data_IF_289374872757
#
_entry.id   IF_289374872757
#
_cell.length_a   1.000
_cell.length_b   1.000
_cell.length_c   1.000
_cell.angle_alpha   90.00
_cell.angle_beta   90.00
_cell.angle_gamma   90.00
#
_symmetry.space_group_name_H-M   'P 1'
#
loop_
_entity.id
_entity.type
_entity.pdbx_description
1 polymer ?
#
# COMPACT_ATOMS: atom_id res chain seq x y z
N UNK A 1 -27.55 20.54 50.26
CA UNK A 1 -26.52 19.89 50.83
C UNK A 1 -25.82 19.32 49.99
N UNK A 2 -23.98 19.35 49.84
CA UNK A 2 -23.14 19.39 48.72
C UNK A 2 -22.95 17.93 48.18
N UNK A 3 -23.30 17.09 47.45
CA UNK A 3 -22.38 16.34 47.45
C UNK A 3 -21.10 16.31 47.20
N UNK A 4 -20.10 15.99 48.10
CA UNK A 4 -18.92 15.62 48.12
C UNK A 4 -18.02 14.64 46.78
N UNK A 5 -17.85 15.26 46.11
CA UNK A 5 -16.89 14.38 44.90
C UNK A 5 -16.22 13.89 45.92
N UNK A 6 -16.07 12.51 46.03
CA UNK A 6 -14.67 11.49 45.90
C UNK A 6 -14.07 11.07 44.81
N UNK A 7 -12.94 10.98 44.99
CA UNK A 7 -11.67 10.83 43.97
C UNK A 7 -11.03 9.26 44.13
N UNK A 8 -11.29 8.11 43.64
CA UNK A 8 -10.64 6.93 44.60
C UNK A 8 -9.18 7.54 44.15
N UNK A 9 -8.35 6.88 45.38
CA UNK A 9 -6.95 7.00 45.27
C UNK A 9 -6.12 5.67 45.79
N UNK A 10 -4.75 5.35 45.26
CA UNK A 10 -4.26 4.43 46.07
C UNK A 10 -3.07 4.71 46.54
N UNK A 11 -3.29 3.94 47.50
CA UNK A 11 -2.49 4.39 48.92
C UNK A 11 -1.24 3.32 49.20
N UNK A 12 -0.05 3.87 49.46
CA UNK A 12 1.17 2.64 49.86
C UNK A 12 1.60 3.02 51.10
N UNK A 13 1.08 2.31 52.33
CA UNK A 13 1.20 2.61 53.45
C UNK A 13 2.84 2.67 53.54
N UNK A 14 4.19 2.32 53.14
CA UNK A 14 5.22 2.64 53.38
C UNK A 14 5.83 1.76 51.74
N UNK A 15 6.98 2.35 51.90
CA UNK A 15 8.10 1.90 50.70
C UNK A 15 8.46 0.68 50.24
N UNK A 16 8.04 -0.11 51.72
CA UNK A 16 8.64 -1.33 51.91
C UNK A 16 7.05 -2.28 51.82
N UNK A 17 6.22 -1.91 51.37
CA UNK A 17 5.00 -2.47 51.76
C UNK A 17 5.09 -3.61 50.59
N UNK A 18 4.29 -4.95 50.70
CA UNK A 18 3.99 -5.97 50.11
C UNK A 18 2.40 -5.50 49.49
N UNK A 19 1.77 -4.82 49.48
CA UNK A 19 0.43 -4.53 49.66
C UNK A 19 0.35 -3.46 48.74
N UNK A 20 -0.51 -2.73 48.26
CA UNK A 20 -1.54 -1.73 48.01
C UNK A 20 -2.74 -1.48 48.37
N UNK A 21 -3.62 -0.41 48.53
CA UNK A 21 -4.71 -0.34 48.93
C UNK A 21 -5.45 0.43 47.76
N UNK A 22 -6.66 -0.04 47.43
CA UNK A 22 -7.57 1.30 46.73
C UNK A 22 -8.68 1.83 47.66
N UNK A 23 -8.78 3.00 47.35
CA UNK A 23 -9.47 3.84 48.58
C UNK A 23 -11.00 4.53 47.91
N UNK A 24 -11.80 3.89 48.12
CA UNK A 24 -13.08 3.93 47.24
C UNK A 24 -14.36 4.32 48.37
N UNK A 25 -15.16 5.51 47.62
CA UNK A 25 -16.19 5.29 48.83
C UNK A 25 -16.92 3.98 49.70
N UNK A 26 -16.82 3.07 48.80
CA UNK A 26 -17.44 1.72 48.95
C UNK A 26 -16.60 0.62 50.44
N UNK A 27 -15.48 1.71 49.93
CA UNK A 27 -14.20 0.88 51.30
C UNK A 27 -13.61 0.36 50.65
N UNK A 28 -12.12 -0.27 51.24
CA UNK A 28 -10.95 -0.80 50.98
C UNK A 28 -10.73 -1.77 50.28
N UNK A 29 -9.74 -1.49 48.87
CA UNK A 29 -9.47 -3.02 48.94
C UNK A 29 -7.74 -3.41 48.92
N UNK A 30 -7.94 -4.60 49.48
CA UNK A 30 -6.12 -4.68 49.65
C UNK A 30 -5.69 -5.51 48.17
N UNK A 31 -4.42 -5.00 47.35
CA UNK A 31 -4.08 -5.58 45.74
C UNK A 31 -2.24 -6.15 46.94
N UNK A 32 -2.10 -7.53 46.52
CA UNK A 32 -0.28 -7.71 46.56
C UNK A 32 -0.06 -7.18 45.26
N UNK A 33 1.53 -6.49 46.16
CA UNK A 33 2.00 -5.78 45.31
C UNK A 33 2.53 -6.80 44.01
N UNK A 34 3.27 -8.16 44.68
CA UNK A 34 3.83 -9.07 43.81
C UNK A 34 2.71 -9.26 42.60
N UNK A 35 1.07 -9.59 43.12
CA UNK A 35 -0.05 -9.81 42.00
C UNK A 35 0.28 -8.63 40.84
N UNK A 36 0.15 -7.31 41.26
CA UNK A 36 0.16 -5.91 40.45
C UNK A 36 1.09 -6.26 39.52
N UNK A 37 2.34 -6.16 40.04
CA UNK A 37 3.78 -6.78 39.16
C UNK A 37 3.64 -7.82 38.13
N UNK A 38 3.41 -8.20 38.91
CA UNK A 38 2.92 -9.92 37.46
C UNK A 38 1.84 -9.03 36.37
N UNK A 39 1.12 -8.73 36.85
CA UNK A 39 -0.50 -8.23 35.77
C UNK A 39 -0.12 -7.19 35.07
N UNK A 40 1.24 -6.47 35.89
CA UNK A 40 1.95 -5.40 34.71
C UNK A 40 2.54 -6.01 33.70
N UNK A 41 3.51 -7.14 34.03
CA UNK A 41 4.69 -7.62 32.70
C UNK A 41 3.67 -8.98 32.47
N UNK A 42 2.39 -9.10 32.52
CA UNK A 42 1.74 -9.76 31.81
C UNK A 42 1.08 -8.82 30.87
N UNK A 43 0.57 -7.89 31.05
CA UNK A 43 -0.18 -6.66 30.05
C UNK A 43 1.02 -6.42 28.93
N UNK A 44 2.31 -5.92 29.44
CA UNK A 44 2.94 -5.50 29.11
C UNK A 44 3.88 -6.65 27.68
N UNK A 45 3.94 -8.12 27.88
CA UNK A 45 3.86 -8.76 27.17
C UNK A 45 3.04 -8.99 25.92
N UNK A 46 1.42 -8.77 26.68
CA UNK A 46 0.34 -8.91 25.69
C UNK A 46 0.64 -7.49 24.59
N UNK A 47 0.93 -6.64 25.47
CA UNK A 47 1.01 -5.58 24.00
C UNK A 47 2.28 -5.85 23.27
N UNK A 48 3.30 -5.61 23.60
CA UNK A 48 4.56 -5.95 23.22
C UNK A 48 4.50 -6.79 22.11
N UNK A 49 3.65 -8.26 22.10
CA UNK A 49 2.77 -9.39 20.95
C UNK A 49 2.06 -9.03 20.27
N UNK A 50 1.34 -8.01 20.14
CA UNK A 50 0.01 -7.51 19.90
C UNK A 50 1.20 -6.46 18.83
N UNK A 51 1.73 -5.38 19.25
CA UNK A 51 2.79 -4.96 18.67
C UNK A 51 3.18 -5.54 17.18
N UNK A 52 4.48 -6.55 18.04
CA UNK A 52 4.87 -7.30 17.08
C UNK A 52 4.41 -7.63 15.85
N UNK A 53 3.36 -8.36 16.41
CA UNK A 53 1.57 -9.12 15.32
C UNK A 53 1.49 -7.92 13.92
N UNK A 54 1.23 -6.90 14.94
CA UNK A 54 1.19 -5.56 13.97
C UNK A 54 2.39 -5.50 12.82
N UNK A 55 3.38 -5.08 13.30
CA UNK A 55 4.66 -5.12 12.82
C UNK A 55 4.47 -6.06 11.49
N UNK A 56 4.79 -7.23 12.18
CA UNK A 56 4.80 -8.50 11.03
C UNK A 56 3.70 -8.21 10.05
N UNK A 57 2.46 -8.38 10.39
CA UNK A 57 1.46 -7.85 9.21
C UNK A 57 1.82 -6.68 8.13
N UNK A 58 2.13 -5.82 8.71
CA UNK A 58 2.31 -4.67 7.68
C UNK A 58 4.00 -4.77 6.94
N UNK A 59 4.78 -5.69 7.09
CA UNK A 59 5.57 -6.08 6.53
C UNK A 59 5.52 -7.20 5.61
N UNK A 60 4.75 -7.46 5.47
CA UNK A 60 4.09 -9.06 4.93
C UNK A 60 3.82 -8.23 3.95
N UNK A 61 2.66 -7.51 4.30
CA UNK A 61 1.92 -6.35 2.98
C UNK A 61 2.90 -5.87 2.36
N UNK A 62 3.59 -5.15 2.88
CA UNK A 62 4.77 -4.54 1.66
C UNK A 62 5.57 -5.68 0.95
N UNK A 63 6.14 -6.70 1.66
CA UNK A 63 6.98 -7.76 0.96
C UNK A 63 5.83 -7.96 -0.51
N UNK A 64 4.71 -8.43 -0.33
CA UNK A 64 4.36 -9.31 -1.36
C UNK A 64 3.94 -8.20 -2.27
N UNK A 65 3.71 -6.56 -1.58
CA UNK A 65 3.59 -5.31 -3.12
C UNK A 65 4.85 -5.47 -3.65
N UNK A 66 6.06 -5.94 -3.34
CA UNK A 66 7.21 -5.82 -3.64
C UNK A 66 7.51 -7.06 -4.89
N UNK A 67 6.87 -8.17 -4.21
CA UNK A 67 7.02 -9.39 -5.06
C UNK A 67 6.56 -9.09 -6.59
N UNK A 68 5.26 -8.94 -6.25
CA UNK A 68 4.30 -8.83 -7.26
C UNK A 68 4.72 -7.74 -8.28
N UNK A 69 4.86 -6.70 -8.06
CA UNK A 69 5.65 -5.38 -8.79
C UNK A 69 7.05 -6.32 -9.57
N UNK A 70 7.83 -6.69 -8.53
CA UNK A 70 9.32 -7.95 -8.86
C UNK A 70 8.87 -8.74 -9.87
N UNK A 71 7.43 -9.58 -10.36
CA UNK A 71 6.95 -10.25 -11.40
C UNK A 71 7.10 -9.82 -12.78
N UNK A 72 7.01 -8.60 -12.70
CA UNK A 72 7.93 -7.75 -13.96
C UNK A 72 8.99 -8.05 -13.85
N UNK A 73 9.71 -8.39 -15.07
CA UNK A 73 11.26 -8.10 -15.51
C UNK A 73 11.60 -6.86 -15.61
N UNK A 74 10.62 -5.90 -15.42
CA UNK A 74 11.03 -4.95 -15.61
C UNK A 74 10.08 -3.83 -14.57
N UNK A 75 10.74 -2.95 -13.97
CA UNK A 75 9.44 -1.91 -13.25
C UNK A 75 9.43 -0.67 -12.87
N UNK A 76 8.43 0.30 -13.33
CA UNK A 76 8.44 2.18 -13.39
C UNK A 76 7.93 1.96 -11.80
N UNK A 77 8.74 3.08 -11.47
CA UNK A 77 8.13 3.90 -10.15
C UNK A 77 7.98 5.46 -10.54
N UNK A 78 6.49 5.78 -10.45
CA UNK A 78 6.91 7.25 -10.55
C UNK A 78 6.79 7.89 -9.52
N UNK A 79 8.05 8.43 -9.00
CA UNK A 79 7.68 9.49 -7.57
C UNK A 79 6.99 10.73 -8.35
N UNK A 80 5.90 10.91 -7.84
CA UNK A 80 4.76 12.34 -8.70
C UNK A 80 5.16 13.09 -6.92
N UNK A 81 5.64 14.40 -7.10
CA UNK A 81 5.62 14.74 -6.30
C UNK A 81 4.38 15.69 -6.30
N UNK A 82 4.30 15.72 -4.67
CA UNK A 82 2.67 16.25 -4.60
C UNK A 82 2.35 17.89 -5.16
N UNK A 83 1.40 18.01 -6.55
CA UNK A 83 0.62 19.13 -6.82
C UNK A 83 -0.53 19.69 -5.69
N UNK A 84 0.03 19.92 -4.78
CA UNK A 84 -0.83 20.91 -3.93
C UNK A 84 -1.94 21.80 -5.24
N UNK A 85 -2.63 20.98 -5.74
CA UNK A 85 -4.30 21.11 -6.34
C UNK A 85 -5.23 21.34 -5.68
N UNK A 86 -5.32 22.78 -5.35
CA UNK A 86 -6.84 23.32 -4.31
C UNK A 86 -8.19 23.39 -5.45
N UNK A 87 -8.14 22.06 -5.30
CA UNK A 87 -9.49 21.55 -6.10
C UNK A 87 -10.19 20.43 -5.54
N UNK A 88 -11.53 20.71 -4.73
CA UNK A 88 -12.18 20.00 -3.91
C UNK A 88 -13.12 18.99 -5.43
N UNK A 89 -12.81 18.31 -5.80
CA UNK A 89 -12.32 17.32 -6.51
C UNK A 89 -12.39 16.07 -5.76
N UNK A 90 -13.12 14.72 -5.84
CA UNK A 90 -11.78 13.51 -4.98
C UNK A 90 -10.69 13.45 -6.16
N UNK A 91 -10.03 13.21 -4.75
CA UNK A 91 -8.27 12.79 -5.30
C UNK A 91 -8.31 11.83 -6.30
N UNK A 92 -8.00 11.87 -7.71
CA UNK A 92 -7.66 11.01 -8.85
C UNK A 92 -6.40 10.90 -8.43
N UNK A 93 -6.20 9.42 -7.19
CA UNK A 93 -4.70 9.17 -7.02
C UNK A 93 -4.32 8.17 -8.14
N UNK A 94 -2.90 8.67 -9.08
CA UNK A 94 -2.36 7.98 -10.42
C UNK A 94 -1.78 6.33 -9.55
N UNK A 95 -1.74 5.89 -10.39
CA UNK A 95 -1.08 4.31 -10.35
C UNK A 95 0.51 5.25 -10.14
N UNK A 96 1.16 4.84 -9.04
CA UNK A 96 2.69 5.26 -8.55
C UNK A 96 3.63 3.70 -8.85
N UNK A 97 3.17 3.03 -9.09
CA UNK A 97 4.39 1.39 -9.08
C UNK A 97 3.42 0.60 -10.27
N UNK A 98 3.97 0.15 -11.08
CA UNK A 98 3.42 -1.06 -11.95
C UNK A 98 4.74 -1.89 -12.22
N UNK A 99 4.62 -3.37 -12.44
CA UNK A 99 5.66 -3.76 -12.93
C UNK A 99 4.91 -4.69 -14.44
N UNK A 100 6.25 -4.47 -15.09
CA UNK A 100 5.70 -5.15 -16.56
C UNK A 100 7.23 -6.21 -17.05
N UNK A 101 6.22 -7.34 -18.04
CA UNK A 101 7.16 -8.18 -18.58
C UNK A 101 6.49 -8.53 -20.04
N UNK A 102 8.15 -8.71 -20.71
CA UNK A 102 7.34 -8.90 -22.15
C UNK A 102 7.47 -10.27 -22.28
N UNK A 103 6.62 -11.13 -23.37
CA UNK A 103 6.39 -12.58 -23.28
C UNK A 103 6.45 -12.20 -25.27
N UNK A 104 6.51 -13.53 -25.87
CA UNK A 104 6.71 -13.70 -27.45
C UNK A 104 5.47 -12.83 -28.14
N UNK A 105 4.48 -12.93 -27.59
CA UNK A 105 3.27 -12.60 -28.32
C UNK A 105 2.40 -11.26 -27.75
N UNK A 106 2.99 -11.07 -25.76
CA UNK A 106 2.15 -10.19 -24.94
C UNK A 106 2.92 -9.69 -24.17
N UNK A 107 2.32 -8.16 -23.93
CA UNK A 107 2.59 -7.85 -22.80
C UNK A 107 2.27 -8.27 -21.40
N UNK A 108 2.62 -7.72 -20.10
CA UNK A 108 2.25 -8.76 -19.23
C UNK A 108 2.07 -7.25 -18.22
N UNK A 109 1.12 -6.14 -18.01
CA UNK A 109 1.53 -5.00 -16.45
C UNK A 109 0.78 -5.56 -15.45
N UNK A 110 1.65 -5.58 -13.81
CA UNK A 110 1.61 -6.12 -13.03
C UNK A 110 0.99 -4.74 -11.89
N UNK A 111 -0.10 -4.49 -11.59
CA UNK A 111 -0.74 -3.68 -10.48
C UNK A 111 -0.99 -4.67 -9.42
N UNK A 112 -0.25 -4.31 -8.15
CA UNK A 112 -0.46 -4.75 -6.60
C UNK A 112 -0.37 -3.55 -5.84
N UNK A 113 -2.02 -3.08 -5.82
CA UNK A 113 -2.36 -2.66 -4.59
C UNK A 113 -4.07 -2.88 -3.98
N UNK A 114 -3.63 -1.93 -2.95
CA UNK A 114 -4.89 -2.57 -1.70
C UNK A 114 -6.43 -2.06 -2.30
N UNK A 115 -6.47 -1.25 -3.32
CA UNK A 115 -7.47 -1.13 -4.00
C UNK A 115 -8.20 -2.15 -5.17
N UNK A 116 -6.63 -2.94 -5.45
CA UNK A 116 -7.05 -4.19 -6.30
C UNK A 116 -7.60 -5.36 -5.16
N UNK A 117 -7.53 -5.09 -4.11
CA UNK A 117 -7.58 -6.48 -3.50
C UNK A 117 -9.37 -6.26 -2.80
N UNK A 118 -9.74 -7.23 -3.28
CA UNK A 118 -11.33 -7.45 -3.27
C UNK A 118 -12.35 -6.79 -4.50
N UNK A 119 -11.73 -6.55 -5.66
CA UNK A 119 -12.11 -6.00 -6.19
C UNK A 119 -12.86 -6.64 -7.37
N UNK A 120 -14.11 -6.17 -7.72
CA UNK A 120 -15.25 -6.73 -8.51
C UNK A 120 -15.27 -6.52 -10.22
N UNK A 121 -15.61 -7.06 -10.75
CA UNK A 121 -15.35 -7.39 -12.51
C UNK A 121 -15.75 -5.62 -12.92
N UNK A 122 -16.89 -5.07 -12.27
CA UNK A 122 -17.28 -3.80 -12.62
C UNK A 122 -16.52 -2.37 -12.27
N UNK A 123 -15.61 -2.92 -11.84
CA UNK A 123 -14.79 -1.36 -10.67
C UNK A 123 -13.51 -1.26 -11.95
N UNK A 124 -13.21 -2.34 -13.04
CA UNK A 124 -12.51 -1.64 -14.11
C UNK A 124 -13.38 -0.99 -15.32
N UNK A 125 -12.58 0.35 -15.70
CA UNK A 125 -12.47 0.42 -16.90
C UNK A 125 -11.47 0.59 -17.66
N UNK A 126 -11.10 -0.30 -19.21
CA UNK A 126 -10.02 -0.72 -19.22
C UNK A 126 -10.35 -0.02 -21.01
N UNK A 127 -9.60 1.04 -21.06
CA UNK A 127 -10.05 1.57 -22.36
C UNK A 127 -8.74 1.26 -23.34
N UNK A 128 -8.70 1.11 -24.68
CA UNK A 128 -7.35 0.84 -24.86
C UNK A 128 -7.55 0.85 -26.75
N UNK A 129 -6.59 1.79 -27.33
CA UNK A 129 -5.90 1.95 -29.00
C UNK A 129 -4.87 0.92 -28.77
N UNK A 130 -4.90 1.09 -30.62
CA UNK A 130 -3.44 0.46 -30.90
C UNK A 130 -2.08 0.66 -30.48
N UNK A 131 -2.04 2.31 -29.72
CA UNK A 131 -0.79 2.56 -28.98
C UNK A 131 -1.00 3.43 -28.19
N UNK A 132 -2.19 3.05 -26.97
CA UNK A 132 -2.25 3.51 -25.69
C UNK A 132 -3.31 2.60 -25.21
N UNK A 133 -3.09 2.83 -23.93
CA UNK A 133 -3.87 1.56 -22.73
C UNK A 133 -4.42 3.03 -21.43
N UNK A 134 -5.45 2.91 -21.16
CA UNK A 134 -6.00 3.93 -19.90
C UNK A 134 -7.38 2.91 -19.16
N UNK A 135 -6.74 2.79 -17.72
CA UNK A 135 -7.28 1.91 -16.74
C UNK A 135 -7.73 3.27 -15.78
N UNK A 136 -8.96 2.60 -15.47
CA UNK A 136 -9.92 3.73 -14.06
C UNK A 136 -10.03 2.39 -13.30
N UNK A 137 -9.87 2.34 -12.12
CA UNK A 137 -10.08 1.44 -11.30
C UNK A 137 -11.15 2.41 -9.89
N UNK A 138 -12.49 1.89 -10.21
CA UNK A 138 -13.73 2.85 -9.58
C UNK A 138 -13.97 2.02 -8.03
N UNK A 139 -13.99 2.75 -6.88
CA UNK A 139 -14.34 2.78 -5.54
C UNK A 139 -15.60 1.41 -5.34
N UNK A 140 -15.49 0.30 -4.60
CA UNK A 140 -17.05 -0.31 -4.47
C UNK A 140 -18.28 0.47 -3.73
N UNK A 141 -17.70 1.69 -2.84
CA UNK A 141 -18.79 2.14 -2.48
C UNK A 141 -19.71 3.63 -2.75
N UNK A 142 -18.98 3.94 -3.88
CA UNK A 142 -19.54 5.49 -5.12
C UNK A 142 -19.42 5.22 -6.37
N UNK A 143 -18.92 4.34 -6.94
CA UNK A 143 -17.94 4.62 -8.41
C UNK A 143 -17.30 4.92 -8.54
N UNK A 144 -16.72 5.93 -7.30
CA UNK A 144 -15.57 7.46 -7.73
C UNK A 144 -14.47 6.76 -8.40
N UNK A 145 -13.68 7.48 -8.93
CA UNK A 145 -12.52 7.33 -9.65
C UNK A 145 -11.61 6.89 -8.48
N UNK A 146 -10.87 5.64 -8.01
CA UNK A 146 -9.80 5.16 -7.01
C UNK A 146 -8.63 5.51 -7.65
N UNK A 147 -8.37 4.83 -8.37
CA UNK A 147 -7.37 5.12 -9.25
C UNK A 147 -7.07 5.38 -10.58
N UNK A 148 -6.34 5.63 -11.62
CA UNK A 148 -6.13 5.76 -13.13
C UNK A 148 -4.42 5.74 -13.66
N UNK A 149 -4.33 4.90 -14.60
CA UNK A 149 -3.04 4.40 -15.01
C UNK A 149 -3.65 4.99 -16.13
N UNK A 150 -2.05 5.57 -17.32
CA UNK A 150 -2.58 5.81 -18.15
C UNK A 150 -1.11 5.66 -19.08
N UNK A 151 -1.05 5.30 -20.12
CA UNK A 151 -0.07 4.63 -20.94
C UNK A 151 -0.70 5.62 -22.34
N UNK A 152 0.05 7.01 -22.60
CA UNK A 152 -0.53 7.77 -24.01
C UNK A 152 0.29 6.95 -25.60
N UNK A 153 1.33 6.76 -25.15
CA UNK A 153 2.71 5.81 -26.16
C UNK A 153 2.43 4.56 -25.87
N UNK A 154 2.28 3.62 -26.15
CA UNK A 154 3.23 2.26 -25.90
C UNK A 154 4.09 1.83 -27.00
N UNK A 155 4.94 0.95 -26.44
CA UNK A 155 6.37 0.87 -27.55
C UNK A 155 6.11 0.24 -28.83
N UNK A 156 4.88 -0.43 -29.32
CA UNK A 156 4.55 -0.92 -30.20
C UNK A 156 3.35 -0.98 -30.55
N UNK A 157 2.53 -1.38 -31.61
CA UNK A 157 1.03 -1.57 -31.82
C UNK A 157 0.71 -2.84 -31.00
N UNK A 158 -0.62 -2.83 -30.46
CA UNK A 158 -1.29 -3.65 -29.90
C UNK A 158 -2.62 -3.95 -30.52
N UNK A 159 -2.86 -5.52 -30.85
CA UNK A 159 -3.94 -6.17 -31.31
C UNK A 159 -5.44 -6.16 -30.07
N UNK A 160 -5.13 -6.21 -28.85
CA UNK A 160 -6.18 -6.17 -28.28
C UNK A 160 -5.99 -6.48 -26.76
N UNK A 161 -6.45 -5.46 -25.59
CA UNK A 161 -6.19 -5.60 -23.78
C UNK A 161 -7.09 -6.53 -23.45
N UNK A 162 -6.57 -7.46 -22.41
CA UNK A 162 -7.42 -8.46 -21.96
C UNK A 162 -6.95 -7.71 -20.05
N UNK A 163 -7.50 -7.76 -19.49
CA UNK A 163 -7.35 -8.04 -17.71
C UNK A 163 -7.75 -9.72 -16.90
N UNK A 164 -7.01 -9.41 -15.83
CA UNK A 164 -7.49 -10.52 -14.87
C UNK A 164 -7.36 -10.15 -12.97
N UNK A 165 -8.32 -9.87 -12.42
CA UNK A 165 -8.11 -9.98 -11.32
C UNK A 165 -7.55 -11.06 -10.62
N UNK A 166 -6.26 -11.02 -9.31
CA UNK A 166 -6.48 -12.28 -8.49
C UNK A 166 -6.25 -11.32 -7.42
N UNK A 167 -6.92 -11.93 -6.10
CA UNK A 167 -6.85 -11.94 -4.65
C UNK A 167 -6.47 -10.35 -4.58
N UNK A 168 -4.47 -10.01 -4.85
CA UNK A 168 -4.29 -8.64 -4.36
C UNK A 168 -3.42 -8.28 -5.79
N UNK A 169 -3.75 -8.24 -7.30
CA UNK A 169 -2.68 -8.05 -8.48
C UNK A 169 -3.88 -8.19 -9.20
N UNK A 170 -3.49 -7.38 -10.10
CA UNK A 170 -4.36 -6.88 -11.49
C UNK A 170 -2.98 -7.46 -12.54
N UNK A 171 -3.57 -8.09 -13.52
CA UNK A 171 -2.57 -8.51 -14.56
C UNK A 171 -3.65 -7.62 -15.51
N UNK A 172 -2.77 -6.89 -16.52
CA UNK A 172 -3.28 -6.52 -17.60
C UNK A 172 -2.74 -6.97 -18.64
N UNK A 173 -2.80 -8.32 -19.63
CA UNK A 173 -2.21 -8.22 -20.90
C UNK A 173 -2.73 -7.73 -22.52
N UNK A 174 -2.01 -7.22 -22.89
CA UNK A 174 -2.10 -6.79 -24.49
C UNK A 174 -0.90 -7.52 -25.39
N UNK A 175 -2.11 -7.77 -26.24
CA UNK A 175 -1.43 -8.64 -27.42
C UNK A 175 -0.86 -7.68 -28.40
N UNK A 176 0.73 -8.58 -28.63
CA UNK A 176 1.08 -7.53 -29.55
C UNK A 176 0.68 -7.43 -30.98
N UNK A 177 0.93 -6.68 -31.67
CA UNK A 177 0.96 -6.48 -32.90
C UNK A 177 1.88 -7.25 -34.24
N UNK A 178 2.90 -7.35 -33.65
CA UNK A 178 4.21 -8.26 -34.32
C UNK A 178 4.69 -8.73 -32.99
N UNK A 179 5.25 -9.98 -33.36
CA UNK A 179 5.78 -10.81 -32.42
C UNK A 179 7.40 -9.84 -32.26
N UNK A 180 7.52 -8.66 -32.02
CA UNK A 180 8.52 -7.97 -31.89
C UNK A 180 8.99 -8.16 -30.37
N UNK A 181 10.12 -8.39 -29.57
CA UNK A 181 10.20 -8.08 -28.43
C UNK A 181 10.31 -6.47 -27.63
N UNK A 182 10.05 -6.16 -26.77
CA UNK A 182 9.86 -4.40 -26.40
C UNK A 182 10.87 -4.59 -25.22
N UNK A 183 11.61 -3.18 -25.18
CA UNK A 183 12.50 -2.72 -24.47
C UNK A 183 11.78 -1.76 -23.19
N UNK A 184 10.96 -1.34 -23.96
CA UNK A 184 9.68 -0.54 -23.11
C UNK A 184 8.46 -0.81 -22.97
N UNK A 185 8.06 -0.28 -22.03
CA UNK A 185 6.50 -0.39 -21.91
C UNK A 185 5.88 0.79 -23.19
N UNK A 186 6.61 2.22 -22.79
CA UNK A 186 6.33 3.79 -23.41
C UNK A 186 7.38 3.74 -24.22
N UNK A 187 6.62 4.76 -25.40
CA UNK A 187 8.00 4.98 -26.92
C UNK A 187 8.35 6.27 -25.88
N UNK A 188 8.21 6.72 -24.57
CA UNK A 188 9.20 8.12 -23.85
C UNK A 188 10.30 7.20 -23.39
N UNK A 189 10.07 6.50 -22.73
CA UNK A 189 11.57 5.80 -22.14
C UNK A 189 12.60 5.53 -22.93
N UNK A 190 11.91 5.18 -23.90
CA UNK A 190 12.67 4.93 -25.45
C UNK A 190 13.49 6.14 -25.60
N UNK A 191 12.96 7.27 -25.55
CA UNK A 191 13.68 8.54 -26.15
C UNK A 191 14.35 9.00 -25.30
N UNK A 192 14.81 8.20 -23.89
CA UNK A 192 15.21 8.64 -22.53
C UNK A 192 16.45 8.20 -22.26
N UNK A 193 16.41 6.60 -23.29
CA UNK A 193 17.50 6.13 -23.31
C UNK A 193 18.68 5.46 -24.34
N UNK A 194 18.12 6.71 -25.65
CA UNK A 194 19.04 7.11 -26.55
C UNK A 194 19.43 8.73 -25.98
N UNK A 195 19.34 9.29 -25.06
CA UNK A 195 19.59 10.14 -24.44
C UNK A 195 20.82 10.12 -23.74
N UNK A 196 20.84 9.42 -23.63
CA UNK A 196 22.12 8.96 -22.18
C UNK A 196 22.97 8.89 -23.15
N UNK A 197 23.12 10.18 -23.85
CA UNK A 197 25.14 10.25 -24.26
C UNK A 197 25.70 9.96 -23.27
N UNK A 198 26.38 9.54 -22.95
CA UNK A 198 27.72 9.69 -21.76
C UNK A 198 28.59 10.43 -22.53
N UNK A 199 28.43 12.15 -21.56
CA UNK A 199 29.72 12.92 -21.24
C UNK A 199 31.12 12.20 -21.33
N UNK A 200 31.85 11.58 -22.38
CA UNK A 200 33.11 11.24 -22.31
C UNK A 200 33.60 12.06 -21.58
N UNK A 201 33.65 13.23 -21.53
CA UNK A 201 34.74 14.40 -21.22
C UNK A 201 34.97 14.50 -20.01
N UNK A 202 35.01 13.56 -18.99
CA UNK A 202 35.61 13.74 -17.93
C UNK A 202 37.12 12.40 -17.54
N UNK A 203 37.25 12.26 -19.13
CA UNK A 203 38.88 11.70 -18.92
C UNK A 203 39.84 12.38 -20.05
N UNK A 204 40.06 13.94 -19.32
CA UNK A 204 41.57 14.06 -20.40
C UNK A 204 42.09 14.45 -18.76
#
# INVERSE_FOLDING_TARGET
MGEGFFVPYLYMPSAGASYMKLVTPWGNIHMNKAFLEQVGVSIAVVVLTVMLWRCAARLNATLKKTDAIKQGEHSYYYTYQHGEGNDGSGLKTMVSSYGWSDHKKTVSIYLADNVVKDMKEDQLVLKWTNTSLSMDLLKATDGDLAKSLKISSLFQEIRDATWKANKDTLTITLTKAQDLPWTSLNEAAKKMEDHIEYDDAFYD
#
